data_IF_700944296134
#
_entry.id   IF_700944296134
#
_cell.length_a   1.000
_cell.length_b   1.000
_cell.length_c   1.000
_cell.angle_alpha   90.00
_cell.angle_beta   90.00
_cell.angle_gamma   90.00
#
_symmetry.space_group_name_H-M   'P 1'
#
loop_
_entity.id
_entity.type
_entity.pdbx_description
1 polymer ?
#
# COMPACT_ATOMS: atom_id res chain seq x y z
N UNK A 1 35.26 -39.17 -24.77
CA UNK A 1 35.27 -39.08 -23.50
C UNK A 1 35.01 -37.21 -22.98
N UNK A 2 33.87 -37.13 -23.23
CA UNK A 2 33.34 -35.64 -22.74
C UNK A 2 32.67 -35.22 -21.68
N UNK A 3 33.63 -35.33 -20.59
CA UNK A 3 33.38 -35.15 -19.47
C UNK A 3 31.82 -33.80 -19.07
N UNK A 4 30.87 -34.02 -19.25
CA UNK A 4 29.18 -33.10 -18.62
C UNK A 4 30.16 -32.46 -17.31
N UNK A 5 30.30 -31.14 -17.03
CA UNK A 5 29.83 -30.16 -15.63
C UNK A 5 28.56 -29.80 -15.80
N UNK A 6 28.27 -30.79 -14.67
CA UNK A 6 27.40 -30.15 -14.30
C UNK A 6 26.75 -28.81 -13.20
N UNK A 7 26.83 -27.87 -13.43
CA UNK A 7 26.94 -26.97 -11.87
C UNK A 7 25.64 -26.66 -11.06
N UNK A 8 25.50 -27.17 -10.06
CA UNK A 8 24.25 -27.51 -9.31
C UNK A 8 23.70 -25.76 -8.76
N UNK A 9 23.48 -24.64 -8.89
CA UNK A 9 23.07 -23.82 -8.33
C UNK A 9 22.03 -24.06 -7.23
N UNK A 10 22.68 -24.11 -6.03
CA UNK A 10 21.79 -24.13 -4.69
C UNK A 10 21.58 -23.06 -4.47
N UNK A 11 20.14 -22.24 -5.19
CA UNK A 11 19.53 -21.40 -4.84
C UNK A 11 18.84 -21.49 -3.63
N UNK A 12 19.83 -20.47 -2.61
CA UNK A 12 18.98 -20.48 -1.01
C UNK A 12 18.51 -19.25 -1.06
N UNK A 13 17.37 -19.97 -0.91
CA UNK A 13 16.13 -18.82 -0.89
C UNK A 13 15.69 -18.43 0.01
N UNK A 14 16.27 -17.01 0.39
CA UNK A 14 16.26 -16.57 1.47
C UNK A 14 14.70 -15.95 1.48
N UNK A 15 13.74 -16.23 2.61
CA UNK A 15 12.57 -15.26 2.47
C UNK A 15 12.68 -13.83 3.06
N UNK A 16 12.56 -13.26 1.85
CA UNK A 16 12.64 -11.57 1.95
C UNK A 16 11.75 -11.21 2.71
N UNK A 17 11.83 -10.72 4.42
CA UNK A 17 11.08 -10.67 5.04
C UNK A 17 10.98 -9.17 5.18
N UNK A 18 10.23 -8.20 5.05
CA UNK A 18 9.85 -6.77 4.28
C UNK A 18 9.85 -6.45 5.72
N UNK A 19 10.45 -5.24 5.87
CA UNK A 19 10.14 -4.52 7.19
C UNK A 19 8.63 -3.95 7.39
N UNK A 20 8.65 -4.42 8.65
CA UNK A 20 6.81 -4.26 8.80
C UNK A 20 6.30 -2.26 8.44
N UNK A 21 5.24 -2.06 7.82
CA UNK A 21 4.91 -1.06 6.93
C UNK A 21 4.42 -0.09 8.76
N UNK A 22 4.59 1.13 8.41
CA UNK A 22 3.90 1.97 9.11
C UNK A 22 2.80 2.78 8.22
N UNK A 23 1.50 3.05 9.21
CA UNK A 23 0.82 3.60 8.12
C UNK A 23 0.35 4.94 8.94
N UNK A 24 -0.60 5.83 8.32
CA UNK A 24 -0.81 6.88 9.35
C UNK A 24 -2.20 7.62 8.24
N UNK A 25 -3.44 7.48 9.01
CA UNK A 25 -4.45 8.37 8.79
C UNK A 25 -4.55 9.42 9.46
N UNK A 26 -5.56 10.41 9.42
CA UNK A 26 -5.79 11.87 10.06
C UNK A 26 -6.66 11.59 11.02
N UNK A 27 -7.70 10.30 11.10
CA UNK A 27 -8.39 9.99 12.44
C UNK A 27 -7.58 8.74 13.09
N UNK A 28 -6.82 7.95 12.69
CA UNK A 28 -6.00 7.04 13.35
C UNK A 28 -4.76 7.60 14.09
N UNK A 29 -4.53 8.56 13.52
CA UNK A 29 -2.40 8.93 13.88
C UNK A 29 -2.09 7.77 13.26
N UNK A 30 -0.52 7.78 13.92
CA UNK A 30 0.55 6.64 13.23
C UNK A 30 0.19 5.10 13.88
N UNK A 31 0.23 4.07 13.23
CA UNK A 31 0.38 2.70 13.59
C UNK A 31 0.85 2.21 12.35
N UNK A 32 1.11 0.26 13.02
CA UNK A 32 1.71 -0.51 12.60
C UNK A 32 0.78 -1.18 11.72
N UNK A 33 1.30 -1.40 10.48
CA UNK A 33 0.10 -1.75 9.25
C UNK A 33 0.57 -3.00 8.39
N UNK A 34 -0.61 -3.74 8.01
CA UNK A 34 -0.09 -4.65 6.83
C UNK A 34 -0.07 -3.59 5.51
N UNK A 35 0.56 -3.13 4.40
CA UNK A 35 0.49 -2.86 3.49
C UNK A 35 0.69 -3.86 2.26
N UNK A 36 -0.40 -3.98 1.09
CA UNK A 36 -0.31 -4.46 0.07
C UNK A 36 -0.55 -3.46 -1.55
N UNK A 37 0.23 -3.64 -2.38
CA UNK A 37 0.29 -3.29 -3.84
C UNK A 37 -0.93 -3.92 -4.15
N UNK A 38 -1.33 -3.32 -4.88
CA UNK A 38 -2.98 -4.25 -6.00
C UNK A 38 -2.48 -3.93 -7.24
N UNK A 39 -1.58 -2.98 -7.83
CA UNK A 39 -0.95 -3.26 -9.13
C UNK A 39 -0.01 -2.44 -9.06
N UNK A 40 0.39 -2.28 -10.21
CA UNK A 40 1.98 -1.67 -10.77
C UNK A 40 1.40 0.04 -11.01
N UNK A 41 0.36 0.98 -10.97
CA UNK A 41 0.40 2.39 -11.08
C UNK A 41 0.07 2.51 -9.67
N UNK A 42 0.77 2.06 -8.57
CA UNK A 42 0.47 3.02 -6.98
C UNK A 42 -1.02 2.51 -6.49
N UNK A 43 -1.92 1.62 -6.78
CA UNK A 43 -2.81 1.49 -6.03
C UNK A 43 -2.71 0.35 -4.54
N UNK A 44 -3.15 0.42 -3.67
CA UNK A 44 -2.77 -0.08 -2.31
C UNK A 44 -3.67 -0.01 -1.49
N UNK A 45 -3.80 -1.09 -0.66
CA UNK A 45 -4.34 -1.52 0.79
C UNK A 45 -3.81 -1.51 1.61
N UNK A 46 -4.35 -0.68 3.13
CA UNK A 46 -4.03 -0.71 4.20
C UNK A 46 -4.95 -1.34 5.17
N UNK A 47 -4.02 -2.04 5.84
CA UNK A 47 -5.31 -3.15 6.81
C UNK A 47 -4.24 -3.04 8.12
N UNK A 48 -5.09 -3.25 9.05
CA UNK A 48 -3.87 -3.03 10.86
C UNK A 48 -5.45 -4.00 11.67
N UNK A 49 -5.05 -4.58 12.46
CA UNK A 49 -6.17 -4.92 13.12
C UNK A 49 -6.42 -3.68 14.44
N UNK A 50 -7.99 -4.30 14.73
CA UNK A 50 -8.70 -3.14 15.38
C UNK A 50 -9.02 -1.38 14.43
N UNK A 51 -8.36 -1.13 13.10
CA UNK A 51 -8.41 -0.52 12.47
C UNK A 51 -9.27 -0.32 10.83
N UNK A 52 -9.99 0.44 9.94
CA UNK A 52 -10.32 0.64 9.28
C UNK A 52 -9.45 -0.41 8.45
N UNK A 53 -9.70 -0.81 7.41
CA UNK A 53 -9.17 -1.16 5.72
C UNK A 53 -9.04 -0.19 4.86
N UNK A 54 -8.37 0.64 4.42
CA UNK A 54 -8.33 0.99 3.43
C UNK A 54 -7.64 0.72 2.53
N UNK A 55 -8.58 0.95 1.26
CA UNK A 55 -8.02 1.16 -0.53
C UNK A 55 -8.10 1.96 -1.29
N UNK A 56 -6.57 2.75 -1.51
CA UNK A 56 -6.51 3.51 -2.82
C UNK A 56 -6.84 3.06 -3.93
N UNK A 57 -7.02 3.40 -5.17
CA UNK A 57 -6.97 3.30 -6.59
C UNK A 57 -6.75 4.10 -7.35
N UNK A 58 -5.61 4.04 -7.65
CA UNK A 58 -5.01 5.24 -8.47
C UNK A 58 -5.28 5.36 -9.65
N UNK A 59 -6.10 6.29 -10.12
CA UNK A 59 -6.56 6.84 -11.59
C UNK A 59 -5.61 7.50 -12.51
N UNK A 60 -4.70 7.58 -12.43
CA UNK A 60 -3.52 8.41 -13.06
C UNK A 60 -2.59 9.23 -12.04
N UNK A 61 -1.14 9.65 -12.62
CA UNK A 61 0.04 9.87 -12.00
C UNK A 61 -0.41 11.39 -10.76
N UNK A 62 -0.68 10.62 -9.72
CA UNK A 62 -0.63 11.52 -8.74
C UNK A 62 -2.11 11.68 -8.17
N UNK A 63 -2.82 10.91 -8.62
CA UNK A 63 -4.80 11.01 -8.59
C UNK A 63 -4.82 9.34 -8.44
N UNK A 64 -5.98 9.65 -6.96
CA UNK A 64 -6.50 8.29 -6.34
C UNK A 64 -7.81 8.05 -6.16
N UNK A 65 -8.71 7.57 -5.75
CA UNK A 65 -10.12 7.39 -5.20
C UNK A 65 -10.02 6.33 -3.88
N UNK A 66 -10.28 6.88 -2.95
CA UNK A 66 -10.07 5.95 -1.68
C UNK A 66 -11.83 5.71 -1.22
N UNK A 67 -11.39 4.05 -0.72
CA UNK A 67 -12.67 3.31 -0.22
C UNK A 67 -11.85 2.98 1.07
N UNK A 68 -12.89 3.21 1.98
CA UNK A 68 -13.35 2.21 3.72
C UNK A 68 -13.56 0.93 3.52
N UNK A 69 -12.86 -0.47 3.69
CA UNK A 69 -13.74 -1.63 3.29
C UNK A 69 -14.44 -2.26 4.83
N UNK A 70 -15.39 -2.50 4.51
CA UNK A 70 -16.40 -2.96 5.81
C UNK A 70 -16.84 -4.04 5.68
N UNK A 71 -16.33 -5.21 6.09
CA UNK A 71 -16.51 -6.83 5.55
C UNK A 71 -16.49 -6.58 4.11
N UNK A 72 -16.95 -7.10 3.28
CA UNK A 72 -17.36 -7.44 1.93
C UNK A 72 -17.81 -5.96 1.02
N UNK A 73 -17.95 -5.12 1.92
CA UNK A 73 -18.63 -3.73 1.37
C UNK A 73 -17.02 -2.90 0.66
N UNK A 74 -16.69 -1.80 -0.16
CA UNK A 74 -16.40 -1.15 -0.41
C UNK A 74 -17.37 -0.02 -0.50
N UNK A 75 -17.00 1.09 0.61
CA UNK A 75 -17.46 2.47 0.51
C UNK A 75 -16.76 3.58 0.81
N UNK A 76 -17.16 4.29 -0.51
CA UNK A 76 -16.26 5.05 -1.28
C UNK A 76 -15.93 6.63 -0.42
N UNK A 77 -14.88 6.83 -0.11
CA UNK A 77 -14.69 8.04 0.33
C UNK A 77 -14.94 9.16 -0.50
N UNK A 78 -15.10 10.34 0.03
CA UNK A 78 -15.27 11.70 -0.29
C UNK A 78 -14.15 12.06 -1.54
N UNK A 79 -14.93 12.26 -2.73
CA UNK A 79 -13.19 13.36 -3.71
C UNK A 79 -12.46 12.19 -4.01
N UNK A 80 -11.32 13.08 -4.65
CA UNK A 80 -10.28 12.26 -5.03
C UNK A 80 -8.72 12.30 -4.02
N UNK A 81 -8.31 11.69 -3.81
CA UNK A 81 -6.89 11.74 -3.12
C UNK A 81 -5.73 12.30 -3.99
N UNK A 82 -4.88 13.41 -3.99
CA UNK A 82 -4.15 13.82 -4.25
C UNK A 82 -2.62 13.20 -3.86
N UNK A 83 -1.59 12.70 -4.32
CA UNK A 83 -0.14 12.35 -4.34
C UNK A 83 0.08 13.45 -3.31
N UNK A 84 0.98 13.84 -2.26
CA UNK A 84 1.56 14.81 -1.55
C UNK A 84 3.04 15.00 -2.07
N UNK A 85 3.11 15.98 -2.44
CA UNK A 85 4.49 16.87 -3.02
C UNK A 85 5.39 16.61 -2.06
N UNK A 86 5.46 16.59 -0.60
CA UNK A 86 6.35 16.86 0.23
C UNK A 86 6.27 15.83 0.90
N UNK A 87 5.29 15.18 0.84
CA UNK A 87 5.16 13.69 2.10
C UNK A 87 4.54 12.49 0.64
N UNK A 88 5.72 11.91 0.33
CA UNK A 88 5.58 11.06 -1.17
C UNK A 88 4.81 9.70 -0.75
N UNK A 89 5.23 9.41 0.91
CA UNK A 89 3.72 8.31 1.32
C UNK A 89 2.49 8.42 1.54
N UNK A 90 2.47 10.00 1.53
CA UNK A 90 0.59 10.22 1.99
C UNK A 90 -0.10 10.55 0.43
N UNK A 91 -1.09 10.48 0.46
CA UNK A 91 -2.20 11.11 -0.47
C UNK A 91 -3.02 11.84 0.78
N UNK A 92 -3.53 12.88 0.14
CA UNK A 92 -4.64 13.67 0.92
C UNK A 92 -5.50 13.59 -0.15
N UNK A 93 -6.84 13.50 0.88
CA UNK A 93 -8.25 13.90 0.14
C UNK A 93 -8.72 15.56 -0.19
N UNK A 94 -8.93 15.69 -1.30
CA UNK A 94 -8.82 16.82 -1.64
C UNK A 94 -10.22 17.90 -1.14
N UNK A 95 -11.42 16.98 -1.08
CA UNK A 95 -12.57 17.50 -0.45
C UNK A 95 -12.92 17.39 1.19
N UNK A 96 -11.78 16.58 1.86
CA UNK A 96 -11.79 16.96 3.24
C UNK A 96 -10.31 16.59 4.10
N UNK A 97 -9.07 16.86 2.84
CA UNK A 97 -7.77 17.13 3.50
C UNK A 97 -7.39 15.94 4.47
N UNK A 98 -7.66 14.78 4.52
CA UNK A 98 -8.16 13.48 5.37
C UNK A 98 -7.06 13.14 4.61
N UNK A 99 -5.88 12.57 5.21
CA UNK A 99 -4.38 12.06 4.72
C UNK A 99 -4.52 10.64 4.98
N UNK A 100 -4.23 10.02 3.91
CA UNK A 100 -3.59 8.10 4.18
C UNK A 100 -2.21 7.94 3.38
N UNK A 101 -1.02 8.24 4.78
CA UNK A 101 0.33 7.56 4.47
C UNK A 101 0.90 6.14 4.87
N UNK A 102 1.64 5.56 4.01
CA UNK A 102 2.00 4.33 4.11
C UNK A 102 3.57 4.60 3.58
N UNK A 103 4.39 3.70 4.38
CA UNK A 103 5.77 3.62 4.56
C UNK A 103 6.64 2.54 5.10
#
# INVERSE_FOLDING_TARGET
>A
MIATLTVILCCLAGVAHAKPARCFTTDDGQFRCEFLTTDRNGSFVISASGKPTYRLNTAGPGVAYGFVVIGTKYISLPGRFLRDANEPACWVNEATQTKICAW
#
